data_IF_595463435488
#
_entry.id   IF_595463435488
#
_cell.length_a   1.000
_cell.length_b   1.000
_cell.length_c   1.000
_cell.angle_alpha   90.00
_cell.angle_beta   90.00
_cell.angle_gamma   90.00
#
_symmetry.space_group_name_H-M   'P 1'
#
loop_
_entity.id
_entity.type
_entity.pdbx_description
1 polymer ?
#
# COMPACT_ATOMS: atom_id res chain seq x y z
N UNK A 1 19.55 27.79 26.31
CA UNK A 1 19.18 26.15 26.08
C UNK A 1 17.40 25.76 26.15
N UNK A 2 16.88 25.32 24.81
CA UNK A 2 15.86 26.00 24.77
C UNK A 2 14.31 24.62 25.72
N UNK A 3 13.42 24.75 26.44
CA UNK A 3 12.94 24.06 26.98
C UNK A 3 12.27 22.64 26.30
N UNK A 4 12.24 23.19 25.00
CA UNK A 4 12.38 21.55 24.22
C UNK A 4 13.39 20.53 24.23
N UNK A 5 14.61 21.49 24.12
CA UNK A 5 16.31 20.14 24.18
C UNK A 5 16.02 19.27 25.54
N UNK A 6 16.55 20.02 26.22
CA UNK A 6 15.81 19.26 27.46
C UNK A 6 15.05 18.03 27.77
N UNK A 7 13.82 18.69 27.59
CA UNK A 7 12.66 17.24 27.77
C UNK A 7 13.15 16.16 26.89
N UNK A 8 13.62 16.80 25.61
CA UNK A 8 13.38 15.62 24.56
C UNK A 8 15.08 14.48 24.81
N UNK A 9 15.81 15.08 25.56
CA UNK A 9 17.50 14.51 25.89
C UNK A 9 17.06 13.45 27.32
N UNK A 10 15.67 13.56 28.54
CA UNK A 10 15.30 13.29 29.22
C UNK A 10 14.50 12.28 29.10
N UNK A 11 13.85 12.37 27.86
CA UNK A 11 12.88 11.07 27.39
C UNK A 11 13.84 10.21 26.90
N UNK A 12 14.87 10.70 26.05
CA UNK A 12 15.74 9.14 25.37
C UNK A 12 16.41 8.38 26.49
N UNK A 13 16.77 9.31 27.66
CA UNK A 13 17.54 8.32 28.60
C UNK A 13 16.53 7.58 29.51
N UNK A 14 15.12 8.00 29.85
CA UNK A 14 14.03 7.00 30.60
C UNK A 14 13.82 5.92 28.88
N UNK A 15 13.84 5.96 27.80
CA UNK A 15 14.01 4.80 26.94
C UNK A 15 15.41 4.25 27.02
N UNK A 16 16.63 4.36 27.11
CA UNK A 16 17.67 3.67 27.32
C UNK A 16 17.72 3.04 28.57
N UNK A 17 17.23 3.44 29.54
CA UNK A 17 16.90 2.97 31.06
C UNK A 17 16.20 1.95 31.12
N UNK A 18 14.64 2.01 30.59
CA UNK A 18 13.75 1.08 30.18
C UNK A 18 14.46 -0.23 29.78
N UNK A 19 15.19 -0.26 28.49
CA UNK A 19 15.52 -1.10 27.97
C UNK A 19 17.00 -1.90 28.58
N UNK A 20 17.76 -0.90 29.61
CA UNK A 20 18.15 -1.23 30.24
C UNK A 20 18.07 -2.17 31.45
N UNK A 21 16.37 -2.65 31.69
CA UNK A 21 15.77 -3.12 32.92
C UNK A 21 15.25 -2.60 33.90
N UNK A 22 15.64 -1.06 33.81
CA UNK A 22 15.35 -0.40 35.23
C UNK A 22 14.41 -0.35 35.73
N UNK A 23 13.72 -0.34 36.88
CA UNK A 23 12.29 0.00 37.64
C UNK A 23 12.40 1.46 37.14
N UNK A 24 10.80 1.71 37.32
CA UNK A 24 10.21 3.13 37.34
C UNK A 24 11.24 4.01 38.80
N UNK A 25 11.01 3.63 39.66
CA UNK A 25 11.67 4.52 40.61
C UNK A 25 12.98 4.58 40.73
N UNK A 26 14.11 3.62 40.34
CA UNK A 26 15.43 3.54 39.73
C UNK A 26 15.64 4.99 38.91
N UNK A 27 14.60 4.53 37.82
CA UNK A 27 14.48 5.79 36.45
C UNK A 27 14.55 7.34 37.12
N UNK A 28 13.61 7.06 38.12
CA UNK A 28 13.10 8.59 38.86
C UNK A 28 14.20 9.15 39.43
N UNK A 29 14.65 8.53 40.44
CA UNK A 29 16.13 8.40 41.08
C UNK A 29 17.50 9.27 40.10
N UNK A 30 17.59 8.26 39.04
CA UNK A 30 18.43 8.60 37.91
C UNK A 30 18.59 10.13 37.30
N UNK A 31 17.10 10.33 36.85
CA UNK A 31 16.65 11.57 36.46
C UNK A 31 16.54 12.78 37.56
N UNK A 32 16.14 12.16 38.42
CA UNK A 32 16.38 13.27 39.67
C UNK A 32 18.05 13.77 40.10
N UNK A 33 18.95 12.60 40.11
CA UNK A 33 20.34 12.91 40.15
C UNK A 33 20.84 13.46 39.03
N UNK A 34 20.70 13.49 37.90
CA UNK A 34 21.29 14.18 36.59
C UNK A 34 20.46 15.35 36.52
N UNK A 35 19.26 15.77 36.48
CA UNK A 35 18.29 16.51 36.02
C UNK A 35 17.96 17.46 36.75
N UNK A 36 18.19 17.19 38.71
CA UNK A 36 17.87 18.56 39.82
C UNK A 36 16.09 18.66 39.59
N UNK A 37 16.39 19.70 39.74
CA UNK A 37 15.03 20.78 39.58
C UNK A 37 14.44 20.90 37.88
N UNK A 38 15.09 20.60 37.24
CA UNK A 38 14.74 20.22 35.45
C UNK A 38 13.94 18.75 35.07
N UNK A 39 14.01 18.36 36.09
CA UNK A 39 13.96 16.70 36.11
C UNK A 39 12.38 16.71 35.89
N UNK A 40 11.94 15.69 34.85
CA UNK A 40 10.73 15.74 34.44
C UNK A 40 10.03 15.38 35.72
N UNK A 41 9.05 15.52 35.76
CA UNK A 41 7.27 15.06 36.63
C UNK A 41 7.18 13.75 37.47
N UNK A 42 7.13 12.99 38.15
CA UNK A 42 6.84 11.48 37.79
C UNK A 42 6.04 11.24 37.35
N UNK A 43 4.89 11.42 36.83
CA UNK A 43 3.51 11.77 35.99
C UNK A 43 4.27 11.02 34.56
N UNK A 44 5.06 12.21 33.91
CA UNK A 44 5.48 12.14 33.17
C UNK A 44 6.81 11.25 33.04
N UNK A 45 7.30 10.63 33.52
CA UNK A 45 8.47 9.62 34.02
C UNK A 45 7.37 8.81 33.48
N UNK A 46 6.20 7.71 34.19
CA UNK A 46 5.71 6.79 34.28
C UNK A 46 5.20 6.96 32.90
N UNK A 47 4.56 8.06 32.27
CA UNK A 47 3.88 7.96 31.10
C UNK A 47 4.73 7.65 30.18
N UNK A 48 6.05 7.81 30.21
CA UNK A 48 6.83 7.32 29.09
C UNK A 48 7.92 6.12 29.42
N UNK A 49 7.64 5.84 30.35
CA UNK A 49 8.17 4.41 30.92
C UNK A 49 6.95 3.09 29.86
N UNK A 50 5.94 3.74 30.70
CA UNK A 50 4.87 2.65 29.85
C UNK A 50 4.61 2.42 28.54
N UNK A 51 4.58 3.82 27.80
CA UNK A 51 4.94 3.95 26.25
C UNK A 51 5.90 2.95 25.92
N UNK A 52 7.09 3.30 26.47
CA UNK A 52 8.28 2.81 25.98
C UNK A 52 8.39 1.29 26.14
N UNK A 53 7.58 0.30 27.05
CA UNK A 53 7.40 -1.08 27.61
C UNK A 53 6.20 -1.68 26.24
N UNK A 54 5.29 -0.64 25.91
CA UNK A 54 4.65 -1.16 24.83
C UNK A 54 4.94 -1.10 23.53
N UNK A 55 6.63 -0.51 23.25
CA UNK A 55 7.18 -0.94 21.96
C UNK A 55 7.12 0.57 21.42
N UNK A 56 6.80 1.85 21.97
CA UNK A 56 6.95 2.99 21.31
C UNK A 56 8.14 2.98 20.85
N UNK A 57 8.57 3.52 19.53
CA UNK A 57 9.68 3.67 19.18
C UNK A 57 9.95 5.33 19.21
N UNK A 58 9.11 6.56 19.44
CA UNK A 58 9.59 7.44 19.25
C UNK A 58 9.70 8.14 20.50
N UNK A 59 10.29 9.53 20.39
CA UNK A 59 10.88 10.14 21.86
C UNK A 59 9.69 11.23 21.62
N UNK A 60 9.44 11.83 20.70
CA UNK A 60 8.67 13.22 20.43
C UNK A 60 6.99 12.99 21.51
N UNK A 61 6.63 13.81 21.97
CA UNK A 61 5.39 13.62 21.90
C UNK A 61 3.99 13.29 20.40
N UNK A 62 3.91 12.55 20.58
CA UNK A 62 2.87 12.39 18.89
C UNK A 62 1.64 13.03 18.83
N UNK A 63 1.28 13.69 17.86
CA UNK A 63 1.16 15.19 17.26
C UNK A 63 -0.64 13.80 17.11
N UNK A 64 -1.13 14.10 18.66
CA UNK A 64 -2.75 13.93 18.74
C UNK A 64 -3.37 14.84 17.79
N UNK A 65 -4.28 14.17 16.59
CA UNK A 65 -4.77 15.22 15.94
C UNK A 65 -5.64 16.35 16.17
N UNK A 66 -5.68 16.75 15.49
CA UNK A 66 -6.28 18.19 16.14
C UNK A 66 -7.91 17.64 16.52
N UNK A 67 -8.25 18.14 17.61
CA UNK A 67 -10.08 17.73 17.75
C UNK A 67 -10.58 18.64 16.31
N UNK A 68 -10.24 19.45 15.84
CA UNK A 68 -10.75 20.72 14.54
C UNK A 68 -10.25 19.72 13.57
N UNK A 69 -10.04 18.70 13.15
CA UNK A 69 -9.35 17.65 11.94
C UNK A 69 -11.07 17.28 11.70
N UNK A 70 -11.66 16.86 12.86
CA UNK A 70 -13.08 16.27 12.26
C UNK A 70 -14.37 17.76 12.46
N UNK A 71 -14.13 18.32 11.42
CA UNK A 71 -14.91 19.44 11.46
C UNK A 71 -15.70 18.82 10.34
N UNK A 72 -17.02 19.06 10.11
CA UNK A 72 -18.06 18.84 9.35
C UNK A 72 -17.34 19.13 7.90
N UNK A 73 -17.07 20.47 7.35
CA UNK A 73 -15.87 21.14 6.80
C UNK A 73 -15.45 20.06 6.51
N UNK A 74 -14.02 19.72 6.76
CA UNK A 74 -13.15 18.63 6.44
C UNK A 74 -13.69 17.22 5.85
N UNK A 75 -14.95 16.65 6.50
CA UNK A 75 -15.51 15.89 6.10
C UNK A 75 -16.34 15.92 4.53
N UNK A 76 -16.87 17.02 4.29
CA UNK A 76 -17.11 17.48 2.95
C UNK A 76 -16.05 17.43 1.77
N UNK A 77 -15.44 18.45 2.45
CA UNK A 77 -14.30 18.49 1.52
C UNK A 77 -13.32 17.30 1.63
N UNK A 78 -13.15 16.16 2.32
CA UNK A 78 -12.63 14.75 1.61
C UNK A 78 -13.55 13.78 1.30
N UNK A 79 -15.29 14.39 1.15
CA UNK A 79 -16.40 13.43 0.33
C UNK A 79 -16.47 14.64 -0.74
N UNK A 80 -16.18 15.39 -0.96
CA UNK A 80 -16.14 16.20 -2.59
C UNK A 80 -14.84 15.50 -3.17
N UNK A 81 -13.91 15.45 -2.66
CA UNK A 81 -12.29 14.84 -3.08
C UNK A 81 -12.74 13.63 -3.36
N UNK A 82 -13.40 12.53 -2.82
CA UNK A 82 -13.77 11.12 -2.98
C UNK A 82 -14.30 11.11 -4.43
N UNK A 83 -15.98 11.96 -3.93
CA UNK A 83 -16.58 12.92 -5.07
C UNK A 83 -15.91 12.88 -6.67
N UNK A 84 -14.83 13.75 -7.00
CA UNK A 84 -14.49 13.62 -8.38
C UNK A 84 -13.52 12.47 -8.60
N UNK A 85 -12.98 12.22 -7.75
CA UNK A 85 -11.35 11.23 -8.24
C UNK A 85 -12.85 9.46 -8.12
N UNK A 86 -13.36 9.53 -7.39
CA UNK A 86 -14.61 7.95 -7.68
C UNK A 86 -15.61 8.32 -8.43
N UNK A 87 -16.26 9.43 -9.47
CA UNK A 87 -16.98 9.58 -10.69
C UNK A 87 -16.39 9.33 -12.08
N UNK A 88 -14.89 9.50 -11.68
CA UNK A 88 -14.81 9.05 -12.94
C UNK A 88 -14.50 7.26 -13.01
N UNK A 89 -15.22 6.13 -13.53
CA UNK A 89 -15.64 5.13 -13.64
C UNK A 89 -14.19 4.77 -14.28
N UNK A 90 -13.44 4.01 -14.11
CA UNK A 90 -12.39 3.18 -14.78
C UNK A 90 -12.80 2.83 -17.01
N UNK A 91 -14.09 3.02 -16.96
CA UNK A 91 -14.51 2.85 -18.23
C UNK A 91 -13.96 4.28 -18.72
N UNK A 92 -14.46 5.70 -18.44
CA UNK A 92 -14.80 6.98 -18.99
C UNK A 92 -12.95 7.38 -18.67
N UNK A 93 -11.98 6.85 -17.92
CA UNK A 93 -10.51 6.90 -18.10
C UNK A 93 -10.00 6.06 -19.13
N UNK A 94 -10.78 5.07 -19.27
CA UNK A 94 -9.95 4.24 -20.46
C UNK A 94 -10.57 4.49 -21.80
N UNK A 95 -12.10 5.25 -21.85
CA UNK A 95 -12.46 5.80 -22.87
C UNK A 95 -11.39 7.00 -23.56
N UNK A 96 -11.41 8.11 -22.51
CA UNK A 96 -10.46 9.08 -22.73
C UNK A 96 -8.51 8.89 -22.89
N UNK A 97 -8.44 7.65 -22.33
CA UNK A 97 -6.95 7.22 -23.14
C UNK A 97 -7.15 6.94 -24.56
N UNK A 98 -8.00 5.85 -24.89
CA UNK A 98 -7.72 4.87 -26.29
C UNK A 98 -8.25 6.15 -27.31
N UNK A 99 -9.04 7.64 -26.69
CA UNK A 99 -9.24 8.53 -27.55
C UNK A 99 -8.14 9.11 -28.16
N UNK A 100 -7.14 9.15 -27.19
CA UNK A 100 -5.86 9.89 -27.30
C UNK A 100 -4.78 9.41 -27.83
N UNK A 101 -5.18 7.78 -27.97
CA UNK A 101 -4.24 6.92 -28.67
C UNK A 101 -4.85 6.72 -30.19
N UNK A 102 -6.30 7.51 -30.56
CA UNK A 102 -6.60 6.64 -31.46
C UNK A 102 -6.98 4.89 -31.89
N UNK A 103 -7.30 4.73 -30.45
CA UNK A 103 -7.82 2.96 -30.59
C UNK A 103 -9.03 3.11 -30.27
N UNK A 104 -10.14 2.87 -31.10
CA UNK A 104 -11.53 2.38 -31.05
C UNK A 104 -11.96 1.16 -29.93
N UNK A 105 -12.66 1.42 -29.64
CA UNK A 105 -13.10 0.77 -28.42
C UNK A 105 -14.11 -0.05 -28.68
N UNK A 106 -13.96 -1.34 -28.88
CA UNK A 106 -15.17 -2.26 -29.35
C UNK A 106 -16.21 -2.73 -27.96
N UNK A 107 -17.56 -2.31 -28.49
CA UNK A 107 -18.54 -2.51 -27.13
C UNK A 107 -18.61 -3.99 -27.11
N UNK A 108 -17.71 -4.34 -26.17
CA UNK A 108 -18.26 -5.55 -25.39
C UNK A 108 -18.97 -6.28 -24.53
N UNK A 109 -19.90 -6.90 -24.04
CA UNK A 109 -20.93 -7.10 -23.20
C UNK A 109 -20.31 -7.50 -21.65
N UNK A 110 -20.49 -6.80 -20.63
CA UNK A 110 -20.38 -6.78 -19.25
C UNK A 110 -19.93 -8.17 -18.73
N UNK A 111 -18.68 -8.78 -18.57
CA UNK A 111 -18.48 -10.19 -17.72
C UNK A 111 -18.58 -11.17 -18.76
N UNK A 112 -18.28 -11.03 -19.95
CA UNK A 112 -18.59 -12.31 -21.15
C UNK A 112 -16.77 -13.11 -21.62
N UNK A 113 -16.29 -13.86 -20.58
CA UNK A 113 -15.58 -14.37 -20.89
C UNK A 113 -15.34 -15.43 -22.27
N UNK A 114 -16.24 -15.96 -21.90
CA UNK A 114 -16.57 -16.81 -24.04
C UNK A 114 -15.98 -15.45 -24.96
N UNK A 115 -16.11 -14.70 -24.87
CA UNK A 115 -16.26 -13.40 -26.35
C UNK A 115 -14.79 -13.14 -26.07
N UNK A 116 -13.90 -13.37 -25.11
CA UNK A 116 -12.51 -12.46 -24.90
C UNK A 116 -11.67 -13.42 -25.42
N UNK A 117 -11.45 -13.81 -26.93
CA UNK A 117 -10.04 -14.55 -27.61
C UNK A 117 -8.62 -14.73 -26.49
N UNK A 118 -8.73 -14.08 -25.00
CA UNK A 118 -7.64 -14.95 -24.34
C UNK A 118 -8.01 -15.75 -23.33
N UNK A 119 -9.33 -15.56 -23.08
CA UNK A 119 -10.25 -17.02 -21.91
C UNK A 119 -10.74 -17.83 -22.57
N UNK A 120 -10.97 -17.61 -23.89
CA UNK A 120 -11.57 -18.93 -24.88
C UNK A 120 -9.95 -19.68 -25.42
N UNK A 121 -9.24 -19.23 -25.92
CA UNK A 121 -8.31 -20.05 -26.59
C UNK A 121 -6.55 -19.45 -25.98
N UNK A 122 -6.51 -18.54 -25.92
CA UNK A 122 -5.14 -18.41 -25.15
C UNK A 122 -4.76 -19.31 -24.04
N UNK A 123 -5.24 -18.95 -23.11
CA UNK A 123 -5.37 -19.50 -21.66
C UNK A 123 -5.44 -21.01 -21.64
N UNK A 124 -6.42 -21.66 -22.29
CA UNK A 124 -6.38 -23.24 -22.40
C UNK A 124 -5.51 -23.97 -22.89
N UNK A 125 -4.99 -22.99 -23.65
CA UNK A 125 -3.53 -23.85 -24.58
C UNK A 125 -2.38 -23.40 -23.57
N UNK A 126 -1.88 -22.04 -22.47
CA UNK A 126 -0.77 -22.30 -22.34
C UNK A 126 -1.16 -23.45 -21.13
N UNK A 127 -2.44 -23.66 -20.52
CA UNK A 127 -2.37 -24.62 -19.34
C UNK A 127 -2.48 -25.95 -19.42
N UNK A 128 -2.74 -26.08 -21.04
CA UNK A 128 -2.42 -27.45 -21.83
C UNK A 128 -1.17 -27.66 -21.94
N UNK A 129 -0.01 -26.67 -21.89
CA UNK A 129 1.44 -26.59 -21.79
C UNK A 129 1.66 -26.88 -20.91
N UNK A 130 1.30 -26.40 -19.54
CA UNK A 130 2.04 -26.03 -18.37
C UNK A 130 1.27 -27.31 -17.43
N UNK A 131 0.24 -27.90 -17.88
CA UNK A 131 -0.29 -29.20 -17.34
C UNK A 131 0.63 -30.44 -17.01
N UNK A 132 0.60 -30.66 -15.79
CA UNK A 132 1.16 -32.10 -14.75
C UNK A 132 2.73 -31.57 -14.98
N UNK A 133 3.09 -30.49 -15.10
CA UNK A 133 4.66 -30.59 -14.67
C UNK A 133 4.92 -29.55 -13.61
N UNK A 134 5.94 -30.13 -13.04
CA UNK A 134 6.58 -29.50 -11.53
C UNK A 134 7.45 -28.16 -12.49
N UNK A 135 7.00 -27.29 -11.41
CA UNK A 135 8.24 -25.95 -11.95
C UNK A 135 8.84 -25.29 -10.74
N UNK A 136 10.41 -25.35 -10.77
CA UNK A 136 11.00 -24.49 -9.25
C UNK A 136 10.33 -23.66 -9.37
N UNK A 137 11.02 -22.74 -10.58
CA UNK A 137 10.44 -21.46 -11.06
C UNK A 137 9.17 -21.16 -11.72
N UNK A 138 8.22 -20.19 -11.45
CA UNK A 138 6.93 -19.74 -12.20
C UNK A 138 7.61 -19.27 -13.47
N UNK A 139 8.04 -18.01 -13.40
CA UNK A 139 8.11 -16.88 -14.33
C UNK A 139 9.07 -17.29 -15.16
N UNK A 140 9.89 -17.92 -15.28
CA UNK A 140 10.98 -18.32 -16.32
C UNK A 140 10.29 -19.31 -17.28
N UNK A 141 9.22 -20.58 -16.80
CA UNK A 141 8.48 -21.68 -17.24
C UNK A 141 7.42 -20.81 -17.85
N UNK A 142 6.17 -19.78 -17.75
CA UNK A 142 5.42 -19.37 -18.06
C UNK A 142 6.35 -18.24 -19.15
N UNK A 143 7.15 -17.54 -19.17
CA UNK A 143 7.82 -16.80 -20.12
C UNK A 143 8.31 -17.84 -21.45
N UNK A 144 8.73 -19.01 -21.41
CA UNK A 144 9.18 -19.82 -22.04
C UNK A 144 8.12 -20.50 -22.85
N UNK A 145 6.62 -20.88 -22.05
CA UNK A 145 5.44 -21.24 -22.58
C UNK A 145 5.08 -20.40 -23.62
N UNK A 146 5.02 -18.81 -22.87
CA UNK A 146 4.43 -17.70 -23.72
C UNK A 146 5.48 -17.64 -25.32
N UNK A 147 6.70 -17.67 -24.81
CA UNK A 147 7.72 -17.53 -25.98
C UNK A 147 7.31 -18.56 -27.24
N UNK A 148 7.26 -19.51 -26.97
CA UNK A 148 6.74 -21.05 -27.54
C UNK A 148 5.63 -20.96 -28.72
N UNK A 149 4.88 -19.64 -28.41
CA UNK A 149 3.51 -19.79 -28.81
C UNK A 149 3.69 -19.01 -30.00
N UNK A 150 3.62 -19.93 -31.31
CA UNK A 150 3.76 -19.20 -32.69
C UNK A 150 2.85 -18.01 -32.84
N UNK A 151 3.11 -17.09 -33.37
CA UNK A 151 2.55 -15.49 -33.91
C UNK A 151 0.97 -15.88 -34.77
N UNK A 152 1.44 -17.11 -35.36
CA UNK A 152 0.16 -16.94 -36.49
C UNK A 152 -0.88 -17.88 -35.79
N UNK A 153 -0.86 -18.46 -34.71
CA UNK A 153 -1.87 -18.97 -33.84
C UNK A 153 -3.51 -18.43 -33.35
N UNK A 154 -3.23 -17.13 -33.60
CA UNK A 154 -4.40 -15.81 -33.21
C UNK A 154 -5.02 -16.01 -34.36
N UNK A 155 -4.63 -16.42 -35.88
CA UNK A 155 -5.12 -16.39 -37.10
C UNK A 155 -6.85 -16.83 -37.14
N UNK A 156 -6.97 -17.93 -36.73
CA UNK A 156 -8.08 -19.12 -36.37
C UNK A 156 -9.24 -18.25 -35.14
N UNK A 157 -8.82 -17.35 -34.33
CA UNK A 157 -9.62 -16.84 -33.38
C UNK A 157 -10.68 -15.87 -33.92
N UNK A 158 -10.04 -14.87 -34.67
CA UNK A 158 -11.46 -13.92 -35.69
C UNK A 158 -12.25 -14.15 -36.73
N UNK A 159 -11.68 -15.61 -37.01
CA UNK A 159 -12.81 -15.84 -38.26
C UNK A 159 -11.92 -15.61 -40.10
N UNK A 160 -10.93 -15.09 -39.69
CA UNK A 160 -10.53 -14.52 -41.12
C UNK A 160 -9.55 -15.45 -42.03
N UNK A 161 -10.16 -17.07 -41.87
CA UNK A 161 -9.66 -17.91 -42.82
C UNK A 161 -11.08 -18.78 -44.03
N UNK A 162 -11.69 -17.50 -44.83
CA UNK A 162 -11.83 -17.89 -45.81
C UNK A 162 -12.09 -16.57 -46.54
N UNK A 163 -11.78 -16.86 -47.62
CA UNK A 163 -10.88 -15.77 -49.03
C UNK A 163 -11.81 -14.52 -48.86
N UNK A 164 -11.82 -13.29 -48.56
CA UNK A 164 -12.50 -12.15 -49.68
C UNK A 164 -11.83 -12.11 -51.11
N UNK A 165 -11.86 -12.69 -51.73
CA UNK A 165 -12.23 -12.23 -53.44
C UNK A 165 -12.84 -11.50 -53.73
N UNK A 166 -11.78 -9.95 -53.87
CA UNK A 166 -12.45 -9.26 -54.82
C UNK A 166 -12.11 -9.31 -56.39
#
# INVERSE_FOLDING_TARGET
MRLTELQSEQQISIKFLVKFGKSGSEIREILMQVYRDNAMKKTAVYKWMAGFSDGRGSVTDEERWPATSRTDENSAKVHQITRENHQLTVRIITEEFLASKQITMLEHPPCSPDLAPSDFFFFPKIKEMLKGRHFDDIWSNTMAALKANPQNQFQNCFGLGAGISA
#
